data_IF_754228419451
#
_entry.id   IF_754228419451
#
_cell.length_a   1.000
_cell.length_b   1.000
_cell.length_c   1.000
_cell.angle_alpha   90.00
_cell.angle_beta   90.00
_cell.angle_gamma   90.00
#
_symmetry.space_group_name_H-M   'P 1'
#
loop_
_entity.id
_entity.type
_entity.pdbx_description
1 polymer ?
#
# COMPACT_ATOMS: atom_id res chain seq x y z
N UNK A 1 32.96 31.71 57.03
CA UNK A 1 33.03 30.39 57.17
C UNK A 1 31.23 30.35 56.88
N UNK A 2 30.58 30.99 57.82
CA UNK A 2 28.78 30.91 57.32
C UNK A 2 28.20 31.40 55.71
N UNK A 3 28.96 32.73 56.28
CA UNK A 3 28.44 33.46 54.43
C UNK A 3 28.83 32.32 53.18
N UNK A 4 30.30 31.46 53.48
CA UNK A 4 30.86 31.03 52.22
C UNK A 4 30.03 29.14 52.46
N UNK A 5 29.59 29.02 53.64
CA UNK A 5 28.61 27.28 53.35
C UNK A 5 27.08 28.49 52.60
N UNK A 6 26.60 29.52 52.56
CA UNK A 6 25.43 29.59 51.74
C UNK A 6 25.78 30.48 50.35
N UNK A 7 27.27 30.85 50.40
CA UNK A 7 27.23 31.25 48.85
C UNK A 7 27.29 29.34 48.11
N UNK A 8 28.09 28.48 48.75
CA UNK A 8 28.29 27.01 48.07
C UNK A 8 26.96 26.29 48.22
N UNK A 9 26.24 26.84 49.28
CA UNK A 9 24.75 26.13 49.12
C UNK A 9 24.02 26.46 48.03
N UNK A 10 24.41 28.06 47.53
CA UNK A 10 23.09 28.38 46.42
C UNK A 10 23.27 28.29 45.29
N UNK A 11 25.09 28.02 45.31
CA UNK A 11 25.55 27.34 43.66
C UNK A 11 24.97 25.80 43.64
N UNK A 12 25.21 25.32 44.29
CA UNK A 12 24.76 24.01 44.35
C UNK A 12 23.45 23.79 44.27
N UNK A 13 22.28 24.25 44.50
CA UNK A 13 20.83 24.33 44.18
C UNK A 13 20.79 24.32 42.77
N UNK A 14 20.76 25.26 41.59
CA UNK A 14 20.69 25.13 40.23
C UNK A 14 21.37 23.75 39.48
N UNK A 15 22.49 23.46 40.06
CA UNK A 15 23.36 22.43 39.50
C UNK A 15 22.36 21.32 39.62
N UNK A 16 21.86 20.59 41.14
CA UNK A 16 20.96 19.66 41.25
C UNK A 16 19.34 19.67 40.38
N UNK A 17 19.18 21.09 40.63
CA UNK A 17 17.85 21.20 38.95
C UNK A 17 18.26 20.85 37.72
N UNK A 18 19.33 21.16 37.36
CA UNK A 18 19.88 21.08 35.83
C UNK A 18 19.60 19.67 35.53
N UNK A 19 20.85 18.61 36.75
CA UNK A 19 20.81 17.18 36.80
C UNK A 19 19.81 16.51 37.02
N UNK A 20 18.40 16.89 38.10
CA UNK A 20 17.49 16.34 37.99
C UNK A 20 16.59 16.67 36.33
N UNK A 21 16.98 17.60 35.78
CA UNK A 21 15.98 17.94 34.65
C UNK A 21 16.95 17.27 33.46
N UNK A 22 17.96 16.68 33.34
CA UNK A 22 18.91 16.43 32.30
C UNK A 22 18.72 14.56 32.81
N UNK A 23 18.28 14.22 33.84
CA UNK A 23 18.06 12.77 34.27
C UNK A 23 16.49 12.69 33.74
N UNK A 24 15.91 13.43 33.96
CA UNK A 24 14.14 13.15 33.51
C UNK A 24 14.10 13.71 31.65
N UNK A 25 15.21 13.92 31.08
CA UNK A 25 15.39 14.13 29.43
C UNK A 25 15.90 12.71 28.99
N UNK A 26 16.99 12.11 29.75
CA UNK A 26 17.47 10.98 29.59
C UNK A 26 16.72 9.94 29.87
N UNK A 27 15.75 10.18 30.93
CA UNK A 27 14.79 8.74 30.98
C UNK A 27 13.59 8.96 30.22
N UNK A 28 13.37 9.89 29.20
CA UNK A 28 12.60 10.01 28.54
C UNK A 28 12.93 9.58 26.97
N UNK A 29 14.19 10.01 26.11
CA UNK A 29 15.03 9.84 25.60
C UNK A 29 14.92 7.62 25.47
N UNK A 30 15.51 7.23 26.96
CA UNK A 30 15.71 5.86 26.60
C UNK A 30 14.40 5.18 26.70
N UNK A 31 12.81 5.63 26.96
CA UNK A 31 11.81 4.98 27.00
C UNK A 31 11.22 5.36 25.49
N UNK A 32 11.53 5.88 24.72
CA UNK A 32 11.08 6.42 23.68
C UNK A 32 12.33 5.58 23.03
N UNK A 33 13.49 5.67 23.08
CA UNK A 33 14.17 4.34 21.97
C UNK A 33 14.01 3.15 22.34
N UNK A 34 13.37 2.42 23.34
CA UNK A 34 12.89 1.50 24.13
C UNK A 34 11.54 0.67 23.40
N UNK A 35 10.60 1.69 22.95
CA UNK A 35 9.20 1.88 22.62
C UNK A 35 9.57 1.64 20.56
N UNK A 36 10.30 2.45 20.19
CA UNK A 36 10.90 2.66 18.93
C UNK A 36 11.53 1.24 18.84
N UNK A 37 12.55 0.64 19.21
CA UNK A 37 13.13 -0.64 19.32
C UNK A 37 12.19 -1.52 19.21
N UNK A 38 10.68 -1.78 20.09
CA UNK A 38 9.99 -2.41 20.23
C UNK A 38 9.18 -2.80 18.88
N UNK A 39 8.31 -1.59 18.83
CA UNK A 39 8.16 -1.61 17.31
C UNK A 39 8.72 -2.07 16.35
N UNK A 40 9.97 -1.76 15.78
CA UNK A 40 10.91 -2.30 15.02
C UNK A 40 10.83 -3.98 15.20
N UNK A 41 11.29 -4.84 16.50
CA UNK A 41 11.06 -5.85 16.94
C UNK A 41 9.76 -6.53 16.36
N UNK A 42 8.59 -5.99 16.99
CA UNK A 42 7.68 -6.25 16.47
C UNK A 42 6.84 -6.08 14.86
N UNK A 43 7.41 -5.53 14.02
CA UNK A 43 7.36 -4.82 12.40
C UNK A 43 8.31 -6.66 11.83
N UNK A 44 9.14 -6.46 12.39
CA UNK A 44 10.54 -7.18 11.94
C UNK A 44 9.91 -8.45 12.18
N UNK A 45 8.98 -9.09 13.34
CA UNK A 45 8.89 -10.44 13.30
C UNK A 45 7.07 -10.80 12.42
N UNK A 46 6.32 -9.69 11.98
CA UNK A 46 5.57 -9.64 11.33
C UNK A 46 5.95 -10.00 10.00
N UNK A 47 6.62 -9.33 9.39
CA UNK A 47 7.12 -9.74 7.67
C UNK A 47 7.26 -10.92 7.27
N UNK A 48 8.53 -11.59 7.35
CA UNK A 48 8.53 -13.25 7.73
C UNK A 48 7.26 -14.28 7.70
N UNK A 49 7.20 -13.81 8.92
CA UNK A 49 5.29 -14.49 9.32
C UNK A 49 4.20 -14.36 7.95
N UNK A 50 4.01 -13.05 7.34
CA UNK A 50 3.31 -12.68 6.30
C UNK A 50 3.63 -13.35 5.02
N UNK A 51 4.83 -13.07 4.91
CA UNK A 51 5.42 -13.50 3.36
C UNK A 51 5.38 -15.47 3.51
N UNK A 52 5.84 -16.00 4.66
CA UNK A 52 5.62 -17.29 4.68
C UNK A 52 4.31 -17.79 4.57
N UNK A 53 2.77 -17.14 4.97
CA UNK A 53 1.26 -17.81 4.59
C UNK A 53 1.12 -17.03 3.53
N UNK A 54 1.51 -15.74 2.46
CA UNK A 54 1.37 -15.82 1.47
C UNK A 54 1.71 -16.78 0.75
N UNK A 55 3.20 -16.89 0.60
CA UNK A 55 3.81 -18.15 0.14
C UNK A 55 2.64 -19.86 0.21
N UNK A 56 2.31 -19.65 1.57
CA UNK A 56 1.99 -21.06 1.54
C UNK A 56 0.29 -21.08 0.52
N UNK A 57 -0.39 -19.70 1.10
CA UNK A 57 -1.71 -19.42 0.14
C UNK A 57 -1.25 -19.87 -1.40
N UNK A 58 -0.32 -18.79 -1.62
CA UNK A 58 0.21 -18.90 -3.53
C UNK A 58 0.17 -20.57 -3.71
N UNK A 59 0.92 -21.69 -2.67
CA UNK A 59 1.19 -23.16 -3.52
C UNK A 59 -0.04 -24.01 -2.75
N UNK A 60 -0.94 -23.31 -2.30
CA UNK A 60 -2.45 -24.06 -1.98
C UNK A 60 -3.47 -23.25 -3.18
N UNK A 61 -3.15 -22.18 -3.84
CA UNK A 61 -3.70 -21.94 -4.83
C UNK A 61 -2.75 -22.61 -6.22
N UNK A 62 -2.06 -22.92 -5.62
CA UNK A 62 -1.22 -23.41 -7.50
C UNK A 62 -1.92 -24.98 -7.07
N UNK A 63 -1.78 -25.56 -5.87
CA UNK A 63 -1.86 -26.78 -6.23
C UNK A 63 -3.65 -26.93 -6.20
N UNK A 64 -4.45 -26.46 -6.23
CA UNK A 64 -5.65 -26.09 -6.42
C UNK A 64 -6.14 -25.97 -8.03
N UNK A 65 -5.00 -25.34 -8.62
CA UNK A 65 -5.19 -24.47 -10.01
C UNK A 65 -4.25 -26.10 -10.74
N UNK A 66 -3.55 -27.17 -10.18
CA UNK A 66 -2.81 -28.44 -10.37
C UNK A 66 -3.98 -29.27 -10.58
N UNK A 67 -4.85 -29.60 -9.22
CA UNK A 67 -5.88 -30.35 -9.06
C UNK A 67 -7.05 -30.08 -10.12
N UNK A 68 -6.78 -28.66 -10.44
CA UNK A 68 -7.82 -28.39 -11.84
C UNK A 68 -7.71 -29.01 -13.39
N UNK A 69 -6.47 -28.42 -13.47
CA UNK A 69 -5.95 -29.43 -14.50
C UNK A 69 -5.77 -30.74 -14.64
N UNK A 70 -5.90 -31.29 -13.55
CA UNK A 70 -5.76 -32.80 -13.50
C UNK A 70 -7.54 -33.49 -13.99
N UNK A 71 -8.09 -32.39 -13.33
CA UNK A 71 -9.62 -33.24 -13.65
C UNK A 71 -10.51 -32.69 -15.13
N UNK A 72 -9.52 -32.17 -15.98
CA UNK A 72 -10.11 -31.78 -17.32
C UNK A 72 -9.26 -32.84 -18.39
N UNK A 73 -9.39 -34.05 -18.28
CA UNK A 73 -8.74 -35.52 -19.00
C UNK A 73 -9.84 -36.25 -18.87
N UNK A 74 -10.89 -36.28 -18.22
CA UNK A 74 -11.89 -37.26 -18.26
C UNK A 74 -13.06 -37.06 -19.26
N UNK A 75 -13.09 -37.46 -20.28
CA UNK A 75 -13.98 -37.33 -21.17
C UNK A 75 -15.21 -38.40 -20.50
N UNK A 76 -16.49 -36.91 -20.40
CA UNK A 76 -17.38 -37.50 -19.84
C UNK A 76 -18.28 -37.19 -20.63
N UNK A 77 -19.03 -38.04 -21.16
CA UNK A 77 -19.91 -38.55 -21.75
C UNK A 77 -21.84 -37.57 -21.72
N UNK A 78 -21.80 -36.65 -22.52
CA UNK A 78 -22.70 -35.75 -21.69
C UNK A 78 -24.25 -35.73 -22.18
N UNK A 79 -24.66 -36.61 -20.90
CA UNK A 79 -26.23 -36.69 -21.19
C UNK A 79 -26.65 -35.67 -20.02
N UNK A 80 -27.84 -34.39 -20.47
CA UNK A 80 -28.22 -33.22 -20.15
C UNK A 80 -29.43 -33.84 -18.92
N UNK A 81 -29.85 -32.90 -18.54
CA UNK A 81 -30.92 -32.14 -18.25
C UNK A 81 -30.91 -30.72 -17.29
N UNK A 82 -31.48 -29.64 -17.92
CA UNK A 82 -32.18 -28.37 -17.25
C UNK A 82 -30.92 -27.07 -16.60
N UNK A 83 -30.88 -25.99 -16.93
CA UNK A 83 -31.15 -24.61 -15.96
C UNK A 83 -30.05 -24.20 -16.16
N UNK A 84 -28.83 -23.54 -17.00
CA UNK A 84 -27.83 -22.64 -17.23
C UNK A 84 -28.43 -21.82 -17.86
N UNK A 85 -28.27 -20.42 -18.35
CA UNK A 85 -28.20 -19.38 -19.61
C UNK A 85 -26.99 -19.58 -20.26
N UNK A 86 -27.55 -19.40 -21.90
CA UNK A 86 -26.73 -19.61 -22.74
C UNK A 86 -25.79 -18.66 -23.22
N UNK A 87 -24.41 -18.56 -22.54
CA UNK A 87 -23.83 -17.38 -22.68
C UNK A 87 -22.81 -17.74 -24.12
N UNK A 88 -23.65 -17.44 -25.27
CA UNK A 88 -22.57 -17.40 -26.71
C UNK A 88 -21.47 -16.60 -26.56
N UNK A 89 -20.35 -16.76 -27.18
CA UNK A 89 -18.82 -16.21 -27.16
C UNK A 89 -19.19 -14.99 -28.22
N UNK A 90 -20.24 -14.66 -28.69
CA UNK A 90 -20.27 -13.58 -29.69
C UNK A 90 -21.06 -12.28 -29.05
N UNK A 91 -21.61 -12.75 -28.19
CA UNK A 91 -22.29 -11.45 -27.16
C UNK A 91 -21.59 -11.03 -26.27
N UNK A 92 -20.69 -9.49 -26.93
CA UNK A 92 -20.23 -8.77 -26.03
C UNK A 92 -20.73 -8.24 -25.03
N UNK A 93 -22.06 -8.72 -24.02
CA UNK A 93 -22.37 -8.69 -22.68
C UNK A 93 -23.19 -7.35 -23.20
N UNK A 94 -24.12 -7.08 -24.37
CA UNK A 94 -24.78 -5.85 -24.41
C UNK A 94 -26.17 -6.16 -23.92
N UNK A 95 -25.96 -5.72 -22.36
CA UNK A 95 -26.74 -6.01 -21.73
C UNK A 95 -27.90 -4.52 -22.53
N UNK A 96 -29.26 -4.88 -22.68
CA UNK A 96 -30.22 -4.58 -23.26
C UNK A 96 -30.93 -2.84 -22.17
N UNK A 97 -30.21 -3.30 -21.13
CA UNK A 97 -30.73 -2.69 -20.05
C UNK A 97 -29.87 -1.19 -19.83
N UNK A 98 -30.40 -0.06 -20.71
CA UNK A 98 -29.95 1.20 -20.04
C UNK A 98 -29.92 1.85 -19.46
N UNK A 99 -30.11 1.28 -17.98
CA UNK A 99 -29.63 1.49 -16.88
C UNK A 99 -28.69 2.05 -16.38
N UNK A 100 -28.74 3.13 -15.72
CA UNK A 100 -27.18 3.61 -15.84
C UNK A 100 -25.89 3.12 -14.66
N UNK A 101 -25.87 1.82 -14.75
CA UNK A 101 -24.84 1.06 -14.16
C UNK A 101 -23.83 1.60 -14.51
N UNK A 102 -23.11 2.31 -14.53
CA UNK A 102 -21.77 2.95 -13.71
C UNK A 102 -20.97 1.75 -13.36
N UNK A 103 -19.71 2.09 -13.81
CA UNK A 103 -19.16 1.21 -12.95
C UNK A 103 -19.03 1.06 -11.69
N UNK A 104 -19.71 -0.21 -11.58
CA UNK A 104 -19.69 -0.24 -9.53
C UNK A 104 -18.84 0.23 -8.71
N UNK A 105 -18.37 1.29 -8.70
CA UNK A 105 -17.74 2.33 -7.94
C UNK A 105 -17.32 1.83 -6.71
N UNK A 106 -17.95 0.97 -5.68
CA UNK A 106 -17.75 0.44 -4.71
C UNK A 106 -16.77 -0.77 -4.81
N UNK A 107 -17.08 -1.20 -6.13
CA UNK A 107 -16.33 -2.66 -6.77
C UNK A 107 -15.03 -2.17 -7.94
N UNK A 108 -14.27 -1.82 -7.62
CA UNK A 108 -13.22 -1.86 -8.73
C UNK A 108 -12.64 -3.37 -9.24
N UNK A 109 -12.98 -3.54 -10.28
CA UNK A 109 -13.20 -4.73 -11.11
C UNK A 109 -11.53 -5.39 -11.17
N UNK A 110 -11.05 -4.63 -10.68
CA UNK A 110 -9.51 -4.90 -10.58
C UNK A 110 -8.40 -4.81 -9.46
N UNK A 111 -8.47 -6.03 -8.73
CA UNK A 111 -7.82 -5.79 -7.58
C UNK A 111 -6.71 -4.80 -7.57
N UNK A 112 -6.56 -4.05 -6.45
CA UNK A 112 -5.01 -3.01 -5.98
C UNK A 112 -3.69 -3.76 -6.46
N UNK A 113 -3.09 -3.50 -7.23
CA UNK A 113 -1.45 -3.71 -7.12
C UNK A 113 -0.77 -3.32 -6.18
N UNK A 114 0.26 -4.24 -5.47
CA UNK A 114 0.91 -3.96 -4.73
C UNK A 114 1.71 -2.83 -4.31
N UNK A 115 2.33 -2.36 -5.34
CA UNK A 115 2.36 -1.07 -5.37
C UNK A 115 1.96 0.26 -5.02
N UNK A 116 0.93 -0.32 -5.69
CA UNK A 116 -0.12 1.14 -5.30
C UNK A 116 -0.90 0.97 -3.86
N UNK A 117 0.22 -0.06 -2.90
CA UNK A 117 -0.69 0.10 -1.27
C UNK A 117 -0.05 0.14 -0.55
N UNK A 118 -0.41 0.48 0.73
CA UNK A 118 0.39 0.41 2.15
C UNK A 118 1.54 0.86 2.29
N UNK A 119 2.79 0.17 2.39
CA UNK A 119 4.42 0.66 2.79
C UNK A 119 5.02 0.52 1.26
N UNK A 120 4.51 -0.17 0.22
CA UNK A 120 5.33 -0.20 -0.93
C UNK A 120 5.24 1.40 -1.87
N UNK A 121 3.91 1.51 -1.30
CA UNK A 121 3.23 3.20 -2.12
C UNK A 121 4.43 4.13 -1.01
N UNK A 122 4.23 4.31 0.05
CA UNK A 122 4.53 5.09 0.89
C UNK A 122 6.19 5.16 1.00
N UNK A 123 7.08 3.96 0.68
CA UNK A 123 8.32 4.07 0.47
C UNK A 123 8.71 4.74 -0.90
N UNK A 124 8.14 4.13 -2.17
CA UNK A 124 7.83 4.72 -3.73
C UNK A 124 7.58 6.40 -3.52
N UNK A 125 6.99 6.99 -2.78
CA UNK A 125 6.26 8.05 -2.88
C UNK A 125 8.12 8.81 -2.03
N UNK A 126 8.34 8.52 -0.90
CA UNK A 126 9.68 9.27 0.10
C UNK A 126 10.74 9.46 -0.78
N UNK A 127 11.12 8.09 -1.96
CA UNK A 127 12.01 7.63 -2.95
C UNK A 127 12.07 9.10 -3.98
N UNK A 128 11.25 8.86 -4.42
CA UNK A 128 10.70 9.93 -5.31
C UNK A 128 10.96 11.23 -5.39
N UNK A 129 10.36 11.65 -3.66
CA UNK A 129 10.48 13.24 -2.91
C UNK A 129 12.08 13.55 -3.15
N UNK A 130 12.79 12.74 -2.34
CA UNK A 130 13.96 12.72 -2.12
C UNK A 130 14.99 12.54 -3.18
N UNK A 131 14.42 11.80 -4.46
CA UNK A 131 15.35 11.21 -5.42
C UNK A 131 14.55 11.45 -6.77
N UNK A 132 14.11 12.54 -7.02
CA UNK A 132 13.54 13.30 -8.37
C UNK A 132 14.21 12.79 -9.42
N UNK A 133 13.67 12.48 -10.35
CA UNK A 133 14.09 12.20 -11.74
C UNK A 133 14.33 13.33 -12.40
N UNK A 134 14.75 14.00 -13.15
CA UNK A 134 14.68 14.37 -14.41
C UNK A 134 13.63 14.27 -15.27
N UNK A 135 12.13 15.14 -15.09
CA UNK A 135 10.68 15.05 -15.57
C UNK A 135 10.98 15.58 -17.21
N UNK A 136 11.79 16.06 -17.67
CA UNK A 136 12.03 17.08 -18.72
C UNK A 136 12.38 15.86 -19.56
N UNK A 137 13.65 15.20 -19.31
CA UNK A 137 14.34 14.27 -19.27
C UNK A 137 13.46 12.94 -19.71
N UNK A 138 12.98 12.71 -18.97
CA UNK A 138 11.86 11.58 -18.90
C UNK A 138 10.98 10.95 -19.60
N UNK A 139 9.62 12.53 -19.43
CA UNK A 139 8.41 13.00 -20.53
C UNK A 139 8.80 13.24 -21.63
N UNK A 140 10.07 14.42 -22.03
CA UNK A 140 9.80 15.16 -23.38
C UNK A 140 8.60 16.33 -23.15
N UNK A 141 8.50 16.90 -23.89
CA UNK A 141 7.87 17.82 -24.35
C UNK A 141 6.34 17.11 -24.60
N UNK A 142 5.69 17.59 -24.17
CA UNK A 142 4.29 16.55 -24.23
C UNK A 142 3.29 17.84 -25.15
N UNK A 143 2.79 17.63 -26.24
CA UNK A 143 2.53 17.87 -27.14
C UNK A 143 1.04 18.50 -26.95
N UNK A 144 0.63 19.68 -27.41
CA UNK A 144 -0.89 19.97 -26.99
C UNK A 144 -1.31 18.82 -27.62
N UNK A 145 -2.35 18.66 -27.23
CA UNK A 145 -3.27 18.20 -28.00
C UNK A 145 -4.63 18.94 -28.70
N UNK A 146 -5.16 19.09 -29.61
CA UNK A 146 -5.92 19.75 -30.31
C UNK A 146 -7.69 19.02 -29.77
N UNK A 147 -8.54 19.27 -29.71
CA UNK A 147 -9.64 18.87 -29.39
C UNK A 147 -10.30 18.38 -29.94
N UNK A 148 -10.13 19.15 -31.60
CA UNK A 148 -10.75 18.97 -32.47
C UNK A 148 -10.51 17.63 -32.78
N UNK A 149 -9.26 17.32 -32.81
CA UNK A 149 -8.67 15.96 -33.40
C UNK A 149 -8.44 14.69 -32.17
N UNK A 150 -9.04 14.86 -30.74
CA UNK A 150 -9.71 13.82 -30.00
C UNK A 150 -10.78 13.63 -29.83
N UNK A 151 -12.16 15.23 -30.19
CA UNK A 151 -13.40 14.65 -30.22
C UNK A 151 -13.99 14.56 -31.52
N UNK A 152 -13.15 15.11 -32.49
CA UNK A 152 -14.03 15.17 -34.24
C UNK A 152 -14.83 15.59 -34.16
N UNK A 153 -14.88 17.11 -32.93
CA UNK A 153 -15.82 17.62 -33.33
C UNK A 153 -15.08 19.28 -33.46
N UNK A 154 -15.30 19.93 -34.69
CA UNK A 154 -14.77 21.43 -35.16
C UNK A 154 -16.04 21.89 -34.28
N UNK A 155 -15.72 23.06 -33.37
CA UNK A 155 -16.66 24.13 -33.20
C UNK A 155 -17.04 24.97 -34.57
N UNK A 156 -18.40 24.10 -34.53
CA UNK A 156 -19.03 24.57 -35.88
C UNK A 156 -19.76 25.95 -35.68
N UNK A 157 -18.94 26.97 -36.18
CA UNK A 157 -19.69 28.28 -36.06
C UNK A 157 -20.49 28.64 -36.58
#
# INVERSE_FOLDING_TARGET
MEQEKQQLALEREPEKLQEKWELQEKKRLLWELEKRKKEECHHQQQEPKKLQEEQEKAKDAAAAAWVSNKCWNVKVDVQDPAGGPKNSYDNYGMDLHSDDSTDDENQPRKPTPAWASGSQLSQAIIRQYYMSPDIDQLFGTIPSQRLEDIFDKSELH
#
